data_IF_877725390221
#
_entry.id   IF_877725390221
#
_cell.length_a   1.000
_cell.length_b   1.000
_cell.length_c   1.000
_cell.angle_alpha   90.00
_cell.angle_beta   90.00
_cell.angle_gamma   90.00
#
_symmetry.space_group_name_H-M   'P 1'
#
loop_
_entity.id
_entity.type
_entity.pdbx_description
1 polymer ?
#
# COMPACT_ATOMS: atom_id res chain seq x y z
N UNK A 1 -2.47 16.56 8.52
CA UNK A 1 -1.83 15.88 8.15
C UNK A 1 -1.07 15.13 6.52
N UNK A 2 -0.28 15.26 6.68
CA UNK A 2 0.69 15.18 4.94
C UNK A 2 0.58 13.63 4.95
N UNK A 3 -0.07 13.48 4.12
CA UNK A 3 -1.06 11.80 3.81
C UNK A 3 0.02 11.18 2.45
N UNK A 4 0.85 9.99 2.38
CA UNK A 4 0.69 9.09 1.51
C UNK A 4 -0.01 7.85 1.42
N UNK A 5 -0.01 7.45 0.21
CA UNK A 5 -0.86 5.09 0.04
C UNK A 5 0.62 4.81 -0.92
N UNK A 6 0.28 3.40 -0.65
CA UNK A 6 0.37 2.16 -0.94
C UNK A 6 -0.78 1.12 -1.63
N UNK A 7 -0.91 1.48 -2.75
CA UNK A 7 -1.84 0.52 -3.73
C UNK A 7 -1.73 -0.69 -3.84
N UNK A 8 -2.63 -2.01 -3.18
CA UNK A 8 -1.48 -3.25 -3.59
C UNK A 8 -3.43 -3.61 -4.66
N UNK A 9 -2.93 -4.13 -5.55
CA UNK A 9 -4.06 -5.15 -6.45
C UNK A 9 -3.11 -5.92 -7.55
N UNK A 10 -3.86 -6.10 -8.29
CA UNK A 10 -3.82 -6.88 -9.93
C UNK A 10 -3.52 -6.10 -10.79
N UNK A 11 -4.02 -5.04 -10.56
CA UNK A 11 -4.31 -3.98 -11.78
C UNK A 11 -3.78 -2.41 -10.46
N UNK A 12 -2.82 -2.53 -10.18
CA UNK A 12 -2.28 -1.84 -8.73
C UNK A 12 -2.87 0.35 -9.56
N UNK A 13 -2.62 0.54 -10.90
CA UNK A 13 -2.68 1.61 -11.51
C UNK A 13 -4.11 2.26 -11.52
N UNK A 14 -4.93 1.13 -11.12
CA UNK A 14 -6.70 1.72 -11.27
C UNK A 14 -6.42 2.64 -9.90
N UNK A 15 -6.15 2.57 -8.83
CA UNK A 15 -6.48 2.57 -7.23
C UNK A 15 -5.46 3.73 -7.54
N UNK A 16 -3.92 3.96 -7.56
CA UNK A 16 -2.95 4.90 -7.61
C UNK A 16 -3.74 6.05 -8.05
N UNK A 17 -4.14 5.55 -9.80
CA UNK A 17 -4.86 6.94 -9.90
C UNK A 17 -5.55 7.56 -9.20
N UNK A 18 -6.29 7.00 -8.74
CA UNK A 18 -7.28 7.82 -7.69
C UNK A 18 -6.66 8.61 -6.54
N UNK A 19 -5.91 8.30 -5.84
CA UNK A 19 -5.00 8.61 -4.65
C UNK A 19 -4.53 10.36 -5.42
N UNK A 20 -3.66 9.81 -6.89
CA UNK A 20 -3.01 10.89 -7.37
C UNK A 20 -4.02 12.25 -7.86
N UNK A 21 -5.26 11.67 -8.13
CA UNK A 21 -6.07 12.80 -8.43
C UNK A 21 -6.55 13.71 -7.40
N UNK A 22 -6.15 12.94 -5.91
CA UNK A 22 -6.22 14.08 -4.82
C UNK A 22 -5.09 14.37 -4.57
N UNK A 23 -4.04 14.72 -5.43
CA UNK A 23 -3.06 15.20 -5.02
C UNK A 23 -2.05 14.30 -3.86
N UNK A 24 -2.47 13.01 -3.45
CA UNK A 24 -1.69 12.16 -2.65
C UNK A 24 -0.55 11.27 -3.30
N UNK A 25 1.06 11.75 -2.94
CA UNK A 25 1.90 10.88 -2.99
C UNK A 25 1.59 9.54 -3.37
N UNK A 26 1.56 8.21 -3.86
CA UNK A 26 1.11 6.98 -3.78
C UNK A 26 2.02 6.40 -4.65
N UNK A 27 2.55 5.23 -4.29
CA UNK A 27 3.21 4.02 -5.41
C UNK A 27 1.72 2.91 -4.96
N UNK A 28 2.22 2.50 -6.62
CA UNK A 28 0.97 1.56 -6.61
C UNK A 28 1.78 -0.11 -7.02
N UNK A 29 1.70 -0.71 -6.73
CA UNK A 29 2.17 -2.15 -6.26
C UNK A 29 1.36 -3.26 -6.89
N UNK A 30 1.54 -4.04 -8.47
CA UNK A 30 0.90 -5.01 -8.63
C UNK A 30 1.42 -6.32 -8.26
N UNK A 31 0.70 -7.18 -7.16
CA UNK A 31 0.58 -8.42 -6.89
C UNK A 31 0.98 -9.48 -8.05
N UNK A 32 0.22 -9.53 -9.18
CA UNK A 32 0.06 -10.41 -10.00
C UNK A 32 -0.63 -11.43 -9.82
N UNK A 33 -0.67 -12.42 -9.33
CA UNK A 33 -1.49 -13.85 -8.95
C UNK A 33 -1.71 -13.71 -7.51
N UNK A 34 -0.74 -13.02 -6.63
CA UNK A 34 -0.94 -12.73 -4.86
C UNK A 34 -2.19 -12.49 -4.29
N UNK A 35 -2.82 -12.80 -3.26
CA UNK A 35 -4.37 -12.71 -2.77
C UNK A 35 -3.57 -11.83 -1.63
N UNK A 36 -2.75 -11.04 -1.66
CA UNK A 36 -2.03 -10.41 -0.10
C UNK A 36 -0.85 -9.64 -0.81
N UNK A 37 -0.78 -8.35 -0.35
CA UNK A 37 0.64 -7.93 0.22
C UNK A 37 1.30 -8.36 1.22
N UNK A 38 2.69 -8.66 0.77
CA UNK A 38 4.40 -8.84 2.40
C UNK A 38 4.59 -7.71 2.38
N UNK A 39 5.29 -8.20 2.98
CA UNK A 39 6.69 -7.02 3.74
C UNK A 39 7.63 -6.46 2.81
N UNK A 40 8.13 -7.24 2.11
CA UNK A 40 9.01 -6.81 1.18
C UNK A 40 8.66 -6.36 0.15
N UNK A 41 7.51 -6.24 -0.49
CA UNK A 41 6.94 -5.97 -1.60
C UNK A 41 6.47 -4.19 -1.02
N UNK A 42 5.83 -4.20 -0.25
CA UNK A 42 5.88 -2.95 0.70
C UNK A 42 7.06 -2.03 0.77
N UNK A 43 7.91 -3.05 1.78
CA UNK A 43 9.64 -2.32 1.77
C UNK A 43 9.70 -1.61 0.33
N UNK A 44 9.53 -2.39 -0.52
CA UNK A 44 10.23 -1.47 -1.81
C UNK A 44 9.64 -0.38 -2.44
N UNK A 45 7.92 -0.57 -2.04
CA UNK A 45 6.97 0.73 -1.91
C UNK A 45 7.86 1.50 -1.11
N UNK A 46 7.85 1.57 -0.12
CA UNK A 46 8.59 2.68 0.94
C UNK A 46 9.58 3.55 -0.02
N UNK A 47 10.62 2.79 -0.28
CA UNK A 47 11.86 3.54 -0.88
C UNK A 47 11.66 4.57 -1.95
N UNK A 48 10.04 4.35 -2.48
CA UNK A 48 10.08 5.43 -3.56
C UNK A 48 8.88 6.52 -3.22
N UNK A 49 8.62 6.44 -1.94
CA UNK A 49 7.83 7.50 -1.30
C UNK A 49 8.31 8.70 -0.53
N UNK A 50 8.39 9.77 -0.44
CA UNK A 50 9.05 11.13 0.37
C UNK A 50 8.57 10.93 2.18
N UNK A 51 8.92 9.79 2.63
CA UNK A 51 8.28 9.15 3.75
C UNK A 51 8.74 10.54 4.83
N UNK A 52 10.21 11.01 4.72
CA UNK A 52 10.34 12.11 5.84
C UNK A 52 9.05 13.19 5.89
N UNK A 53 8.68 13.44 4.54
CA UNK A 53 7.56 14.12 4.10
C UNK A 53 6.33 13.77 4.31
N UNK A 54 5.96 12.51 4.95
CA UNK A 54 4.97 11.90 5.23
C UNK A 54 4.46 12.43 7.10
N UNK A 55 2.96 11.94 7.74
CA UNK A 55 2.94 12.03 8.75
C UNK A 55 1.93 10.73 9.27
N UNK A 56 1.39 10.22 7.78
CA UNK A 56 0.30 9.20 7.64
C UNK A 56 0.51 8.11 6.14
N UNK A 57 1.04 7.35 6.75
CA UNK A 57 1.06 6.26 5.52
C UNK A 57 -0.92 5.17 5.50
N UNK A 58 -1.06 5.44 4.19
CA UNK A 58 -2.31 4.47 4.00
C UNK A 58 -1.76 3.60 3.50
N UNK A 59 -1.97 1.65 3.68
CA UNK A 59 -1.74 1.03 2.71
C UNK A 59 -3.12 0.18 2.78
N UNK A 60 -3.14 0.24 1.24
CA UNK A 60 -4.53 -0.52 0.60
C UNK A 60 -3.97 -1.68 -0.05
N UNK A 61 -4.95 -2.91 0.63
CA UNK A 61 -4.27 -4.52 0.40
C UNK A 61 -5.19 -5.10 -0.54
N UNK A 62 -5.11 -6.60 -0.98
CA UNK A 62 -5.37 -6.57 -2.20
C UNK A 62 -7.30 -6.85 -1.34
N UNK A 63 -8.08 -7.09 -2.66
CA UNK A 63 -9.24 -7.57 -1.97
C UNK A 63 -9.49 -8.73 -1.85
N UNK A 64 -9.18 -9.22 -0.45
CA UNK A 64 -9.16 -10.50 -0.12
C UNK A 64 -9.11 -10.57 1.84
N UNK A 65 -10.37 -11.11 2.39
CA UNK A 65 -10.80 -11.14 3.39
C UNK A 65 -10.09 -12.72 4.07
N UNK A 66 -9.17 -13.28 3.43
CA UNK A 66 -8.92 -14.65 4.16
C UNK A 66 -6.88 -14.39 4.34
N UNK A 67 -6.29 -14.12 3.16
CA UNK A 67 -4.70 -14.25 3.21
C UNK A 67 -4.34 -13.09 3.80
N UNK A 68 -4.79 -11.63 3.72
CA UNK A 68 -4.07 -10.80 4.04
C UNK A 68 -4.07 -11.01 5.88
N UNK A 69 -5.05 -11.52 6.45
CA UNK A 69 -4.80 -11.67 7.93
C UNK A 69 -3.86 -12.11 8.32
N UNK A 70 -3.12 -13.40 7.60
CA UNK A 70 -1.51 -13.94 8.25
C UNK A 70 -0.53 -13.37 8.23
N UNK A 71 -0.49 -12.21 7.16
CA UNK A 71 0.56 -11.18 7.03
C UNK A 71 0.89 -9.94 7.83
N UNK A 72 2.18 -9.88 8.28
CA UNK A 72 2.01 -7.97 9.13
C UNK A 72 3.04 -7.47 7.90
N UNK A 73 2.32 -6.33 7.66
CA UNK A 73 3.51 -5.44 6.60
C UNK A 73 3.75 -4.59 7.49
N UNK A 74 3.85 -4.52 8.68
CA UNK A 74 5.48 -3.86 10.21
C UNK A 74 3.67 -2.74 10.53
N UNK A 75 2.80 -2.88 10.35
CA UNK A 75 1.92 -1.51 11.39
C UNK A 75 1.59 -2.41 12.62
N UNK A 76 1.68 -1.77 13.77
CA UNK A 76 1.13 -2.16 15.03
C UNK A 76 0.20 -2.98 14.41
N UNK A 77 0.24 -4.00 15.51
CA UNK A 77 -0.67 -4.73 15.47
C UNK A 77 -1.94 -4.64 16.68
N UNK A 78 -3.05 -4.53 15.76
CA UNK A 78 -4.55 -4.00 16.36
C UNK A 78 -4.83 -5.42 16.98
N UNK A 79 -4.00 -6.09 17.96
CA UNK A 79 -4.53 -7.13 18.57
C UNK A 79 -3.04 -7.59 19.25
#
# INVERSE_FOLDING_TARGET
YRIGAIAGDVVARLDASRFEKLGIPVIGLNTGKECHLDAHLVEHGLSKLPLDKLDILFIENVGNLICPRILNLGSINGL
#
